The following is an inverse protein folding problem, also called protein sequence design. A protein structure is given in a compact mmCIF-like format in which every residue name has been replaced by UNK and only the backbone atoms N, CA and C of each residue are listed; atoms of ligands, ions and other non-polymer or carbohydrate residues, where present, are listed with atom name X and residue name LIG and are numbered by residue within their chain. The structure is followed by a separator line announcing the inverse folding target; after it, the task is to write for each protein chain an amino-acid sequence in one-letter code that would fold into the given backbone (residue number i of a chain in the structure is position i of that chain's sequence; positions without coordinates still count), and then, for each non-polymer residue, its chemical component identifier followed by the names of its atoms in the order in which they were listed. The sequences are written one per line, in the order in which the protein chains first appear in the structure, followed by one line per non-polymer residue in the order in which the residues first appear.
data_IF_910899885989
#
_entry.id   IF_910899885989
#
_cell.length_a   1.000
_cell.length_b   1.000
_cell.length_c   1.000
_cell.angle_alpha   90.00
_cell.angle_beta   90.00
_cell.angle_gamma   90.00
#
_symmetry.space_group_name_H-M   'P 1'
#
loop_
_entity.id
_entity.type
_entity.pdbx_description
1 polymer ?
#
# COMPACT_ATOMS: atom_id res chain seq x y z
N UNK A 1 11.35 -24.92 13.01
CA UNK A 1 10.28 -25.56 12.75
C UNK A 1 9.37 -24.74 11.82
N UNK A 2 8.35 -24.47 13.00
CA UNK A 2 7.30 -23.84 12.40
C UNK A 2 7.55 -22.41 11.49
N UNK A 3 8.37 -21.68 10.83
CA UNK A 3 8.62 -21.11 9.94
C UNK A 3 8.88 -21.26 8.66
N UNK A 4 9.53 -23.07 8.85
CA UNK A 4 9.60 -23.97 7.59
C UNK A 4 8.59 -24.28 6.92
N UNK A 5 7.67 -24.74 8.04
CA UNK A 5 6.23 -25.53 7.77
C UNK A 5 5.25 -24.04 6.57
N UNK A 6 4.87 -23.25 7.44
CA UNK A 6 4.70 -21.82 6.88
C UNK A 6 5.27 -21.70 5.35
N UNK A 7 6.65 -21.71 5.40
CA UNK A 7 7.36 -20.95 4.09
C UNK A 7 6.90 -22.59 3.01
N UNK A 8 6.80 -23.47 3.70
CA UNK A 8 6.62 -24.73 2.40
C UNK A 8 5.24 -24.62 2.38
N UNK A 9 4.00 -24.53 2.67
CA UNK A 9 2.83 -24.64 2.75
C UNK A 9 2.88 -24.02 1.55
N UNK A 10 2.69 -22.01 1.84
CA UNK A 10 2.87 -21.17 0.97
C UNK A 10 3.42 -21.65 -0.24
N UNK A 11 4.93 -21.93 -0.50
CA UNK A 11 5.01 -22.03 -1.93
C UNK A 11 4.74 -23.30 -2.62
N UNK A 12 4.21 -24.47 -1.68
CA UNK A 12 3.58 -25.58 -2.28
C UNK A 12 2.43 -24.90 -3.17
N UNK A 13 1.29 -24.23 -2.59
CA UNK A 13 0.12 -23.70 -3.39
C UNK A 13 0.39 -22.60 -3.95
N UNK A 14 1.96 -21.60 -4.27
CA UNK A 14 1.94 -20.94 -4.97
C UNK A 14 2.38 -21.41 -6.82
N UNK A 15 2.97 -22.71 -6.08
CA UNK A 15 3.58 -24.08 -7.10
C UNK A 15 2.08 -24.51 -8.01
N UNK A 16 1.45 -24.98 -7.49
CA UNK A 16 -0.04 -25.31 -7.41
C UNK A 16 -0.60 -24.93 -8.85
N UNK A 17 -0.84 -23.53 -8.48
CA UNK A 17 -1.37 -22.27 -9.31
C UNK A 17 -0.58 -21.51 -10.44
N UNK A 18 0.91 -22.01 -10.09
CA UNK A 18 1.72 -21.41 -11.35
C UNK A 18 2.36 -19.80 -10.95
N UNK A 19 2.18 -19.43 -9.97
CA UNK A 19 2.71 -18.41 -9.38
C UNK A 19 4.27 -18.25 -8.94
N UNK A 20 4.71 -16.80 -9.10
CA UNK A 20 5.85 -16.62 -8.44
C UNK A 20 5.65 -16.43 -6.92
N UNK A 21 7.01 -16.89 -6.62
CA UNK A 21 7.46 -17.09 -5.54
C UNK A 21 7.57 -16.18 -4.43
N UNK A 22 6.27 -15.07 -4.05
CA UNK A 22 7.37 -13.49 -3.82
C UNK A 22 6.66 -14.13 -2.37
N UNK A 23 7.44 -14.12 -1.56
CA UNK A 23 7.18 -14.14 -0.06
C UNK A 23 8.06 -13.09 0.74
N UNK A 24 6.79 -12.57 1.34
CA UNK A 24 7.33 -10.98 2.46
C UNK A 24 8.00 -11.96 3.57
N UNK A 25 9.33 -11.56 3.86
CA UNK A 25 9.84 -12.26 5.03
C UNK A 25 9.79 -11.99 6.29
N UNK A 26 9.30 -10.45 6.17
CA UNK A 26 9.23 -9.96 7.57
C UNK A 26 7.32 -10.06 8.13
N UNK A 27 6.63 -10.46 7.23
CA UNK A 27 5.05 -10.63 7.41
C UNK A 27 5.15 -12.43 7.85
N UNK A 28 5.74 -13.21 6.86
CA UNK A 28 6.63 -14.45 7.72
C UNK A 28 6.94 -14.91 8.84
N UNK A 29 7.98 -14.22 9.15
CA UNK A 29 8.36 -13.90 10.43
C UNK A 29 7.26 -13.79 11.57
N UNK A 30 6.47 -12.51 11.31
CA UNK A 30 5.58 -12.65 11.85
C UNK A 30 4.33 -13.39 12.34
N UNK A 31 3.94 -14.11 11.36
CA UNK A 31 2.63 -15.36 11.80
C UNK A 31 3.45 -15.89 12.30
N UNK A 32 4.64 -16.23 11.72
CA UNK A 32 5.67 -17.89 12.68
C UNK A 32 5.42 -17.21 13.96
N UNK A 33 5.38 -16.05 14.76
CA UNK A 33 5.36 -16.00 15.99
C UNK A 33 3.76 -15.82 16.66
N UNK A 34 2.74 -16.32 15.56
CA UNK A 34 1.22 -15.69 16.15
C UNK A 34 0.53 -17.44 16.18
N UNK A 35 1.36 -18.58 15.66
CA UNK A 35 0.75 -19.51 15.57
C UNK A 35 1.62 -20.54 16.15
N UNK A 36 0.69 -21.97 16.29
CA UNK A 36 1.92 -22.84 16.94
C UNK A 36 1.56 -24.46 16.15
N UNK A 37 0.09 -24.43 15.32
CA UNK A 37 -0.01 -25.41 14.68
C UNK A 37 -0.40 -24.41 13.13
N UNK A 38 0.50 -23.95 12.49
CA UNK A 38 0.22 -23.32 10.91
C UNK A 38 -0.53 -24.30 9.81
N UNK A 39 -1.20 -24.04 9.04
CA UNK A 39 -1.91 -24.66 7.95
C UNK A 39 -2.49 -23.56 6.87
N UNK A 40 -1.53 -23.32 5.90
CA UNK A 40 -2.13 -22.62 4.37
C UNK A 40 -3.12 -22.36 3.77
N UNK A 41 -4.09 -21.82 3.68
CA UNK A 41 -5.35 -21.93 2.72
C UNK A 41 -5.22 -20.62 1.74
N UNK A 42 -5.87 -21.07 0.73
CA UNK A 42 -5.93 -20.49 -0.63
C UNK A 42 -7.35 -19.61 -0.81
N UNK A 43 -7.35 -18.29 -0.70
CA UNK A 43 -8.86 -17.75 -0.69
C UNK A 43 -8.67 -16.59 -2.29
N UNK A 44 -9.61 -16.49 -2.49
CA UNK A 44 -9.74 -15.28 -3.58
C UNK A 44 -10.88 -14.34 -3.21
N UNK A 45 -10.05 -13.11 -4.35
CA UNK A 45 -10.89 -12.08 -4.17
C UNK A 45 -12.01 -11.59 -6.12
N UNK A 46 -12.67 -10.72 -5.99
CA UNK A 46 -13.23 -10.45 -7.07
C UNK A 46 -12.23 -9.88 -7.64
N UNK A 47 -12.31 -10.25 -9.28
CA UNK A 47 -11.18 -9.77 -10.18
C UNK A 47 -11.64 -7.96 -10.34
N UNK A 48 -12.63 -7.51 -9.86
CA UNK A 48 -12.82 -5.66 -9.87
C UNK A 48 -11.97 -5.34 -9.11
N UNK A 49 -11.63 -5.86 -7.79
CA UNK A 49 -10.69 -5.09 -7.43
C UNK A 49 -9.13 -4.90 -7.73
N UNK A 50 -8.70 -5.84 -8.81
CA UNK A 50 -7.18 -5.64 -9.77
C UNK A 50 -7.34 -3.89 -10.24
N UNK A 51 -8.46 -3.14 -10.42
CA UNK A 51 -8.46 -2.02 -10.59
C UNK A 51 -7.77 -0.88 -9.68
N UNK A 52 -7.52 -1.48 -8.65
CA UNK A 52 -7.03 -0.73 -7.80
C UNK A 52 -5.14 -1.05 -7.97
N UNK A 53 -4.54 0.34 -7.51
CA UNK A 53 -2.80 0.26 -7.50
C UNK A 53 -2.39 -1.30 -6.68
N UNK A 54 -1.51 -2.12 -6.98
CA UNK A 54 -1.16 -3.18 -6.35
C UNK A 54 -0.42 -3.04 -5.07
N UNK A 55 -0.04 -1.49 -4.65
CA UNK A 55 0.38 -1.23 -3.70
C UNK A 55 -0.78 -1.14 -2.80
N UNK A 56 -2.25 -0.60 -2.64
CA UNK A 56 -3.03 -0.41 -1.92
C UNK A 56 -3.67 -1.94 -1.92
N UNK A 57 -3.54 -2.85 -2.90
CA UNK A 57 -4.43 -4.04 -2.67
C UNK A 57 -3.49 -4.75 -1.88
N UNK A 58 -1.85 -4.08 -2.36
CA UNK A 58 -0.49 -5.45 -1.02
C UNK A 58 -1.01 -4.99 0.33
N UNK A 59 -1.25 -3.73 0.12
CA UNK A 59 -0.74 -3.18 1.66
C UNK A 59 -2.09 -3.42 2.56
N UNK A 60 -3.30 -3.68 2.10
CA UNK A 60 -4.83 -4.06 2.85
C UNK A 60 -4.48 -5.70 3.04
N UNK A 61 -4.15 -6.76 1.88
CA UNK A 61 -3.83 -7.53 2.20
C UNK A 61 -2.58 -8.18 3.35
N UNK A 62 -2.18 -7.09 3.67
CA UNK A 62 -0.89 -7.58 4.15
C UNK A 62 -0.96 -6.70 6.19
N UNK A 63 -1.47 -5.57 6.14
CA UNK A 63 -1.40 -5.02 7.25
C UNK A 63 -2.65 -5.49 7.87
N UNK A 64 -3.69 -5.01 7.45
CA UNK A 64 -5.09 -5.13 8.23
C UNK A 64 -5.58 -7.35 8.57
N UNK A 65 -5.10 -8.17 7.45
CA UNK A 65 -5.35 -9.03 7.51
C UNK A 65 -4.33 -10.14 7.51
N UNK A 66 -2.48 -10.24 7.25
CA UNK A 66 -1.88 -10.13 7.47
C UNK A 66 -2.02 -11.97 6.67
N UNK A 67 -2.19 -11.40 5.32
CA UNK A 67 -2.37 -12.48 3.96
C UNK A 67 -1.04 -12.32 3.32
N UNK A 68 -0.77 -13.18 2.52
CA UNK A 68 0.06 -13.26 1.22
C UNK A 68 -0.52 -12.86 0.03
N UNK A 69 -0.43 -11.96 -0.32
CA UNK A 69 -0.62 -11.57 -1.88
C UNK A 69 -0.15 -12.60 -2.89
N UNK A 70 -0.78 -13.37 -3.97
CA UNK A 70 -0.14 -14.21 -5.16
C UNK A 70 0.03 -13.22 -6.22
N UNK A 71 1.34 -13.89 -6.37
CA UNK A 71 1.67 -13.31 -7.88
C UNK A 71 2.06 -14.04 -8.71
N UNK A 72 1.20 -13.86 -10.36
CA UNK A 72 2.05 -14.28 -11.22
C UNK A 72 3.87 -14.24 -11.81
N UNK A 73 3.66 -13.07 -11.73
CA UNK A 73 5.23 -12.62 -12.03
C UNK A 73 5.47 -11.45 -11.13
N UNK A 74 6.41 -10.53 -11.47
CA UNK A 74 7.00 -9.77 -10.71
C UNK A 74 5.91 -8.49 -10.34
N UNK A 75 5.16 -8.13 -11.50
CA UNK A 75 4.24 -7.12 -12.22
C UNK A 75 2.77 -7.52 -11.77
N UNK A 76 2.17 -8.85 -12.40
CA UNK A 76 0.88 -9.09 -12.50
C UNK A 76 0.68 -9.95 -10.78
N UNK A 77 -0.28 -9.08 -10.21
CA UNK A 77 -1.02 -9.58 -9.18
C UNK A 77 -2.27 -10.54 -9.57
N UNK A 78 -2.46 -11.57 -9.10
CA UNK A 78 -3.42 -12.55 -9.36
C UNK A 78 -4.53 -12.27 -8.16
N UNK A 79 -5.97 -12.88 -8.85
CA UNK A 79 -7.14 -11.92 -7.61
C UNK A 79 -7.19 -13.45 -6.49
N UNK A 80 -6.08 -13.89 -5.81
CA UNK A 80 -5.73 -14.86 -4.73
C UNK A 80 -4.57 -14.55 -4.14
N UNK A 81 -5.15 -15.26 -2.83
CA UNK A 81 -4.31 -14.58 -1.45
C UNK A 81 -3.77 -16.07 -0.31
N UNK A 82 -2.84 -16.19 -0.06
CA UNK A 82 -3.17 -17.00 1.31
C UNK A 82 -2.83 -16.20 2.85
N UNK A 83 -3.92 -17.28 3.15
CA UNK A 83 -4.07 -17.10 4.71
C UNK A 83 -3.29 -18.26 5.91
N UNK A 84 -2.81 -17.48 6.59
CA UNK A 84 -2.36 -18.81 7.30
C UNK A 84 -2.96 -19.31 8.79
N UNK A 85 -3.65 -20.36 9.24
CA UNK A 85 -4.41 -20.49 10.01
C UNK A 85 -3.58 -21.49 11.43
N UNK A 86 -4.26 -21.07 12.55
CA UNK A 86 -3.93 -21.50 13.74
C UNK A 86 -4.50 -22.69 14.02
N UNK A 87 -5.06 -23.64 13.09
CA UNK A 87 -5.97 -24.85 13.45
C UNK A 87 -5.86 -25.67 12.30
N UNK A 88 -6.48 -26.80 12.79
CA UNK A 88 -6.68 -27.77 11.54
C UNK A 88 -7.36 -27.73 10.45
N UNK A 89 -6.74 -28.27 9.00
CA UNK A 89 -7.81 -28.09 8.31
C UNK A 89 -9.38 -28.74 8.14
N UNK A 90 -9.79 -29.48 9.12
CA UNK A 90 -11.37 -29.64 9.34
C UNK A 90 -12.24 -28.78 8.61
N UNK A 91 -11.85 -27.53 9.18
CA UNK A 91 -13.31 -26.05 9.01
C UNK A 91 -12.18 -24.76 7.92
N UNK A 92 -11.70 -25.98 6.76
CA UNK A 92 -10.67 -25.09 5.82
C UNK A 92 -11.69 -24.28 5.12
N UNK A 93 -12.94 -24.73 4.32
CA UNK A 93 -13.68 -23.94 3.53
C UNK A 93 -14.38 -23.08 4.20
N UNK A 94 -15.42 -22.77 5.53
CA UNK A 94 -15.62 -22.16 6.49
C UNK A 94 -15.05 -20.76 6.47
N UNK A 95 -13.59 -21.35 6.97
CA UNK A 95 -12.77 -19.77 7.96
C UNK A 95 -12.24 -19.34 6.29
N UNK A 96 -11.71 -20.18 5.05
CA UNK A 96 -12.06 -19.67 3.53
C UNK A 96 -12.89 -18.59 3.33
N UNK A 97 -14.34 -18.92 3.69
CA UNK A 97 -15.52 -18.27 2.83
C UNK A 97 -14.93 -16.85 3.75
N UNK A 98 -15.08 -17.08 5.15
CA UNK A 98 -14.76 -15.83 6.23
C UNK A 98 -13.67 -14.81 6.01
N UNK A 99 -12.63 -15.39 5.67
CA UNK A 99 -11.69 -14.45 5.50
C UNK A 99 -12.05 -13.79 3.70
N UNK A 100 -12.21 -14.19 3.01
CA UNK A 100 -13.26 -13.67 1.64
C UNK A 100 -14.32 -12.94 1.71
N UNK A 101 -14.68 -13.17 3.02
CA UNK A 101 -15.74 -12.08 3.08
C UNK A 101 -15.01 -10.90 4.04
N UNK A 102 -13.94 -10.69 4.72
CA UNK A 102 -13.47 -10.06 5.65
C UNK A 102 -12.67 -9.04 4.63
N UNK A 103 -11.86 -9.81 3.85
CA UNK A 103 -11.47 -9.14 2.43
C UNK A 103 -12.09 -8.42 1.62
N UNK A 104 -12.93 -8.68 0.99
CA UNK A 104 -14.16 -7.85 0.43
C UNK A 104 -14.09 -6.60 1.04
N UNK A 105 -14.74 -6.56 2.29
CA UNK A 105 -15.07 -5.65 3.24
C UNK A 105 -14.02 -4.54 2.92
N UNK A 106 -12.87 -4.69 3.12
CA UNK A 106 -12.12 -4.09 2.93
C UNK A 106 -11.61 -3.15 1.96
N UNK A 107 -11.53 -4.21 0.90
CA UNK A 107 -11.19 -3.90 -0.64
C UNK A 107 -12.12 -3.00 -0.85
N UNK A 108 -13.31 -3.23 -0.74
CA UNK A 108 -14.73 -2.00 -0.72
C UNK A 108 -14.37 -0.45 -0.09
N UNK A 109 -13.89 -0.83 1.05
CA UNK A 109 -13.61 0.83 1.45
C UNK A 109 -12.67 1.43 0.79
N UNK A 110 -11.31 0.69 0.43
CA UNK A 110 -10.32 0.81 -0.39
C UNK A 110 -10.66 1.50 -1.69
N UNK A 111 -11.77 1.04 -2.29
CA UNK A 111 -12.14 1.36 -3.42
C UNK A 111 -12.69 2.65 -3.57
N UNK A 112 -13.37 2.98 -2.80
CA UNK A 112 -14.54 4.21 -2.37
C UNK A 112 -13.06 4.97 -1.81
N UNK A 113 -12.38 4.85 -1.22
CA UNK A 113 -11.27 5.55 -0.82
C UNK A 113 -10.84 6.49 -2.08
N UNK A 114 -10.22 4.94 -3.01
CA UNK A 114 -9.34 5.87 -3.91
C UNK A 114 -10.23 6.34 -5.05
N UNK A 115 -11.76 6.14 -5.32
CA UNK A 115 -12.48 6.60 -5.92
C UNK A 115 -12.64 8.51 -5.46
N UNK A 116 -13.05 8.51 -4.43
CA UNK A 116 -13.39 9.81 -3.63
C UNK A 116 -11.81 10.75 -3.62
N UNK A 117 -11.20 10.10 -3.17
CA UNK A 117 -9.79 10.98 -4.03
C UNK A 117 -8.98 11.60 -4.77
N UNK A 118 -9.51 10.44 -5.92
CA UNK A 118 -9.58 10.73 -7.60
C UNK A 118 -10.42 11.84 -7.53
N UNK A 119 -11.61 12.36 -7.45
CA UNK A 119 -12.35 13.51 -7.48
C UNK A 119 -11.78 15.41 -7.31
N UNK A 120 -10.95 14.89 -6.42
CA UNK A 120 -10.03 16.26 -6.44
C UNK A 120 -8.36 16.30 -7.26
N UNK A 121 -7.91 16.94 -7.97
CA UNK A 121 -6.45 17.01 -8.02
C UNK A 121 -5.62 16.77 -6.70
N UNK A 122 -4.05 16.50 -7.13
CA UNK A 122 -3.78 16.15 -6.20
C UNK A 122 -3.00 17.70 -5.27
N UNK A 123 -2.62 18.57 -6.43
CA UNK A 123 -2.94 20.49 -6.04
C UNK A 123 -3.62 20.60 -5.13
N UNK A 124 -4.76 20.36 -5.18
CA UNK A 124 -5.40 21.23 -4.15
C UNK A 124 -5.56 20.84 -3.03
N UNK A 125 -5.15 19.15 -2.67
CA UNK A 125 -4.66 19.26 -1.38
C UNK A 125 -3.60 19.36 -0.98
N UNK A 126 -2.41 20.30 -1.45
CA UNK A 126 -1.16 20.67 -0.76
C UNK A 126 -2.04 22.03 0.36
N UNK A 127 -3.23 22.85 -0.72
CA UNK A 127 -3.37 23.69 0.86
C UNK A 127 -3.97 23.12 2.11
N UNK A 128 -4.97 21.80 1.88
CA UNK A 128 -5.50 21.55 2.99
C UNK A 128 -4.20 21.20 4.03
N UNK A 129 -2.99 21.10 3.51
CA UNK A 129 -1.52 20.66 4.48
C UNK A 129 -1.81 21.53 5.72
N UNK A 130 -2.15 23.05 5.30
CA UNK A 130 -2.43 23.84 6.26
C UNK A 130 -3.11 23.97 7.41
N UNK A 131 -4.32 23.07 7.51
CA UNK A 131 -4.77 22.41 8.60
C UNK A 131 -4.00 20.81 9.63
N UNK A 132 -3.04 20.90 8.98
CA UNK A 132 -2.18 19.62 9.69
C UNK A 132 -0.84 19.93 10.37
N UNK A 133 -1.11 20.09 11.18
CA UNK A 133 0.12 20.87 12.51
C UNK A 133 1.36 19.45 12.68
N UNK A 134 2.40 20.29 12.02
CA UNK A 134 3.87 19.51 11.92
C UNK A 134 4.41 19.28 13.00
N UNK A 135 4.30 20.24 13.92
CA UNK A 135 4.64 20.76 15.07
C UNK A 135 4.75 22.27 15.39
N UNK A 136 4.03 22.51 16.81
CA UNK A 136 3.66 24.15 17.59
C UNK A 136 4.21 25.11 16.66
N UNK A 137 5.52 25.05 17.06
CA UNK A 137 6.55 26.11 16.75
C UNK A 137 7.52 26.23 15.47
N UNK A 138 7.03 25.08 14.26
CA UNK A 138 7.16 25.19 13.31
C UNK A 138 6.16 24.75 11.96
N UNK A 139 4.77 25.23 12.86
CA UNK A 139 3.71 25.29 11.67
C UNK A 139 3.52 24.36 11.53
N UNK A 140 2.40 24.20 10.58
CA UNK A 140 1.87 23.20 9.39
C UNK A 140 2.71 22.35 8.93
N UNK A 141 2.06 21.26 7.80
CA UNK A 141 3.09 20.63 7.02
C UNK A 141 2.91 21.34 5.58
N UNK A 142 2.22 22.31 5.67
CA UNK A 142 1.88 23.07 4.53
C UNK A 142 3.18 23.90 4.72
N UNK A 143 3.94 24.83 5.65
CA UNK A 143 5.20 25.30 6.29
C UNK A 143 5.93 24.78 6.17
N UNK A 144 6.32 23.09 6.29
CA UNK A 144 7.28 22.44 6.10
C UNK A 144 7.41 22.42 4.73
N UNK A 145 6.74 22.02 4.21
CA UNK A 145 6.39 22.07 2.42
C UNK A 145 6.73 22.92 1.86
N UNK A 146 6.50 23.85 2.20
CA UNK A 146 7.15 25.76 2.00
C UNK A 146 9.16 25.16 2.36
N UNK A 147 9.14 25.49 2.75
CA UNK A 147 10.37 25.24 3.19
C UNK A 147 11.34 24.16 3.00
N UNK A 148 10.72 23.15 2.44
CA UNK A 148 11.65 22.28 1.45
C UNK A 148 12.06 22.78 0.28
N UNK A 149 10.68 23.45 -0.50
CA UNK A 149 10.88 23.84 -1.65
C UNK A 149 11.63 24.82 -1.58
N UNK A 150 11.80 25.70 -0.85
CA UNK A 150 13.20 26.40 -0.49
C UNK A 150 14.42 26.10 -0.43
N UNK A 151 14.33 24.65 0.64
CA UNK A 151 15.80 24.28 -0.01
C UNK A 151 16.15 24.05 -0.98
N UNK A 152 14.77 23.12 -1.59
CA UNK A 152 15.27 22.43 -3.31
C UNK A 152 15.85 23.72 -4.18
N UNK A 153 15.51 24.85 -3.92
CA UNK A 153 15.42 25.82 -5.03
C UNK A 153 17.17 26.30 -4.30
N UNK A 154 17.06 26.53 -3.57
CA UNK A 154 18.80 27.04 -2.87
C UNK A 154 19.64 25.46 -3.42
N UNK A 155 19.53 24.07 -3.32
CA UNK A 155 20.15 23.60 -3.40
C UNK A 155 20.24 23.38 -5.06
N UNK A 156 19.41 23.82 -6.23
CA UNK A 156 19.34 23.64 -7.49
C UNK A 156 20.24 24.92 -7.89
N UNK A 157 20.39 25.81 -7.78
CA UNK A 157 21.28 27.01 -7.60
C UNK A 157 22.80 26.85 -7.32
N UNK A 158 22.88 26.26 -5.89
CA UNK A 158 23.89 25.83 -6.06
C UNK A 158 24.56 24.74 -6.85
N UNK A 159 24.24 24.14 -7.27
CA UNK A 159 24.15 22.53 -8.08
C UNK A 159 24.21 23.14 -9.80
N UNK A 160 23.61 24.19 -10.11
CA UNK A 160 23.81 25.58 -11.48
C UNK A 160 22.58 24.16 -12.14
N UNK A 161 21.95 23.68 -11.89
CA UNK A 161 20.83 22.48 -12.70
C UNK A 161 20.03 23.20 -13.66
N UNK A 162 19.89 22.55 -14.73
CA UNK A 162 19.01 22.77 -15.88
C UNK A 162 17.47 23.78 -15.64
N UNK A 163 17.19 24.81 -16.29
CA UNK A 163 16.03 24.83 -15.51
C UNK A 163 15.08 24.21 -15.74
N UNK A 164 14.87 23.22 -16.28
CA UNK A 164 13.81 21.88 -16.80
C UNK A 164 13.79 21.37 -15.49
N UNK A 165 15.23 20.85 -15.06
CA UNK A 165 15.46 20.35 -13.73
C UNK A 165 14.70 20.99 -12.62
N UNK A 166 15.41 22.16 -12.28
CA UNK A 166 14.69 22.80 -11.39
C UNK A 166 13.18 23.21 -11.38
N UNK A 167 12.33 23.60 -12.32
CA UNK A 167 10.94 23.29 -12.32
C UNK A 167 10.00 21.97 -11.70
N UNK A 168 11.08 21.05 -12.32
CA UNK A 168 10.52 20.09 -12.12
C UNK A 168 10.47 19.25 -10.77
N UNK A 169 11.63 19.60 -9.94
CA UNK A 169 12.17 19.34 -8.63
C UNK A 169 11.45 20.43 -7.81
N UNK A 170 11.25 21.92 -8.15
CA UNK A 170 9.73 22.19 -7.12
C UNK A 170 8.58 22.23 -7.30
N UNK A 171 8.27 21.39 -8.37
CA UNK A 171 6.94 21.11 -8.72
C UNK A 171 6.89 19.58 -7.46
N UNK A 172 7.86 19.17 -7.60
CA UNK A 172 7.98 17.43 -6.71
C UNK A 172 7.65 18.06 -5.29
N UNK A 173 8.58 19.18 -4.98
CA UNK A 173 8.73 19.25 -3.97
C UNK A 173 7.37 19.64 -3.16
N UNK A 174 6.60 20.81 -3.56
CA UNK A 174 5.20 21.33 -4.09
C UNK A 174 4.17 20.20 -3.26
N UNK A 175 4.26 18.99 -4.36
CA UNK A 175 2.92 17.79 -4.13
C UNK A 175 3.78 16.74 -3.21
N UNK A 176 4.72 17.10 -2.60
CA UNK A 176 5.48 15.64 -1.65
C UNK A 176 4.94 15.50 -0.78
N UNK A 177 4.32 15.92 -0.29
CA UNK A 177 3.17 15.81 1.04
C UNK A 177 1.36 15.87 0.87
N UNK A 178 1.35 15.91 -0.55
CA UNK A 178 -0.39 16.65 -0.26
C UNK A 178 -1.23 15.22 0.00
N UNK A 179 -0.64 14.03 -0.55
CA UNK A 179 -1.47 12.92 -0.44
C UNK A 179 -1.62 12.60 0.84
N UNK A 180 -0.99 13.27 2.38
CA UNK A 180 -1.23 12.96 3.60
C UNK A 180 -2.44 13.61 3.88
N UNK A 181 -3.56 14.08 3.49
CA UNK A 181 -4.93 14.77 3.33
C UNK A 181 -6.01 13.95 2.98
N UNK A 182 -5.41 12.72 1.82
CA UNK A 182 -6.50 12.22 1.26
C UNK A 182 -7.14 11.52 1.89
N UNK A 183 -8.34 10.94 1.76
CA UNK A 183 -8.84 9.35 2.41
C UNK A 183 -8.33 8.24 2.54
N UNK A 184 -7.47 8.19 1.11
CA UNK A 184 -6.72 6.70 0.95
C UNK A 184 -5.73 6.59 2.38
N UNK A 185 -4.45 7.79 2.41
CA UNK A 185 -3.81 8.03 3.61
C UNK A 185 -4.34 8.09 4.61
N UNK A 186 -5.38 8.55 5.00
CA UNK A 186 -5.84 8.82 6.63
C UNK A 186 -6.46 6.90 7.20
N UNK A 187 -6.72 6.39 5.61
CA UNK A 187 -7.28 5.34 5.91
C UNK A 187 -5.97 3.86 5.92
N UNK A 188 -5.09 4.29 5.24
CA UNK A 188 -3.83 3.85 5.34
C UNK A 188 -2.53 4.13 5.23
N UNK A 189 -2.19 5.05 6.41
CA UNK A 189 -1.10 5.32 6.45
C UNK A 189 0.33 5.35 6.13
N UNK A 190 0.22 3.84 5.82
CA UNK A 190 1.33 3.25 5.20
C UNK A 190 2.17 3.57 3.59
N UNK A 191 0.77 3.79 2.41
CA UNK A 191 0.39 4.21 1.64
C UNK A 191 0.95 5.66 1.27
N UNK A 192 0.99 6.52 2.13
CA UNK A 192 1.89 7.56 2.29
C UNK A 192 2.84 7.38 1.00
N UNK A 193 3.18 8.66 -0.02
CA UNK A 193 4.58 8.64 -0.76
C UNK A 193 3.87 7.89 -2.12
N UNK A 194 3.27 6.47 -2.20
CA UNK A 194 3.05 5.72 -3.10
C UNK A 194 1.79 6.25 -3.98
N UNK A 195 0.83 6.20 -2.86
CA UNK A 195 -0.69 7.16 -3.12
C UNK A 195 -0.20 8.55 -3.88
N UNK A 196 0.29 9.41 -3.10
CA UNK A 196 0.77 10.87 -3.67
C UNK A 196 1.77 10.60 -5.27
N UNK A 197 2.02 9.32 -5.28
CA UNK A 197 3.05 8.98 -6.63
C UNK A 197 2.24 8.73 -8.03
N UNK A 198 0.87 7.92 -6.71
CA UNK A 198 -0.23 7.34 -8.19
C UNK A 198 -1.42 8.27 -8.37
N UNK A 199 -1.79 9.34 -8.01
CA UNK A 199 -2.41 10.68 -7.81
C UNK A 199 -1.95 11.67 -8.23
N UNK A 200 -0.37 11.90 -8.60
CA UNK A 200 0.45 12.55 -9.56
C UNK A 200 0.38 12.14 -11.14
N UNK A 201 0.29 10.89 -10.93
CA UNK A 201 0.13 10.76 -12.09
C UNK A 201 -1.37 10.57 -12.82
N UNK A 202 -1.77 10.23 -12.46
CA UNK A 202 -3.47 10.67 -12.74
C UNK A 202 -3.98 12.14 -12.84
N UNK A 203 -3.32 13.23 -12.26
CA UNK A 203 -3.35 14.07 -11.92
C UNK A 203 -2.24 14.96 -13.50
N UNK A 204 -1.74 13.96 -14.23
CA UNK A 204 -0.61 14.90 -15.31
C UNK A 204 0.70 15.20 -14.91
N UNK A 205 0.98 14.87 -14.27
CA UNK A 205 2.49 15.24 -13.39
C UNK A 205 2.99 13.92 -13.89
#
# INVERSE_FOLDING_TARGET
IRKNIVKTDIKQIIKEIGGEKIINEKLLNEITYLVEYPNAILGKFDKKYLELPKDVLTEVMRKHQKYFPVFKNKDELLPLFIVIINNSKKYASKIKEGNENVLRARLEDAKFFYQEDQKIPLEENVDKLKNVIFREKLGSLFDRTKRVELLCDYIADGLQVEQKVKKDLLRSAHLCKADLVTEMVKEFPELQGSTGKGYAILSGE
#
